data_IF_209530382237
#
_entry.id   IF_209530382237
#
_cell.length_a   1.000
_cell.length_b   1.000
_cell.length_c   1.000
_cell.angle_alpha   90.00
_cell.angle_beta   90.00
_cell.angle_gamma   90.00
#
_symmetry.space_group_name_H-M   'P 1'
#
loop_
_entity.id
_entity.type
_entity.pdbx_description
1 polymer ?
#
# COMPACT_ATOMS: atom_id res chain seq x y z
N UNK A 1 -11.38 -6.87 25.75
CA UNK A 1 -10.83 -5.97 24.51
C UNK A 1 -9.69 -6.98 23.87
N UNK A 2 -9.18 -6.81 22.55
CA UNK A 2 -8.53 -7.25 21.66
C UNK A 2 -7.12 -7.20 22.22
N UNK A 3 -6.02 -7.57 22.45
CA UNK A 3 -4.97 -6.85 22.91
C UNK A 3 -4.14 -7.21 21.60
N UNK A 4 -3.52 -5.53 21.14
CA UNK A 4 -2.55 -5.19 20.24
C UNK A 4 -1.40 -6.16 20.27
N UNK A 5 -0.83 -6.32 19.03
CA UNK A 5 0.52 -6.62 18.67
C UNK A 5 1.56 -5.92 19.60
N UNK A 6 1.27 -4.60 19.57
CA UNK A 6 2.24 -4.21 20.61
C UNK A 6 2.45 -4.00 22.11
N UNK A 7 0.63 -4.48 22.70
CA UNK A 7 0.99 -4.24 23.70
C UNK A 7 1.40 -6.08 24.05
N UNK A 8 1.28 -6.92 23.35
CA UNK A 8 1.31 -8.83 23.42
C UNK A 8 2.83 -8.36 23.61
N UNK A 9 3.62 -8.00 22.41
CA UNK A 9 5.29 -8.08 22.37
C UNK A 9 6.18 -8.01 23.58
N UNK A 10 5.17 -7.00 24.47
CA UNK A 10 5.61 -6.55 25.76
C UNK A 10 6.27 -8.00 26.90
N UNK A 11 5.09 -8.95 26.89
CA UNK A 11 5.05 -10.09 27.29
C UNK A 11 6.01 -10.91 26.53
N UNK A 12 6.58 -11.08 25.43
CA UNK A 12 7.50 -11.85 24.46
C UNK A 12 8.84 -12.03 25.74
N UNK A 13 8.67 -13.43 25.29
CA UNK A 13 10.01 -14.29 26.32
C UNK A 13 11.54 -14.78 25.92
N UNK A 14 10.68 -14.96 24.38
CA UNK A 14 11.77 -15.24 23.49
C UNK A 14 12.39 -14.41 22.66
N UNK A 15 13.62 -14.62 22.45
CA UNK A 15 14.51 -13.71 21.01
C UNK A 15 13.45 -13.19 20.43
N UNK A 16 13.79 -11.87 20.17
CA UNK A 16 12.62 -10.84 19.06
C UNK A 16 14.11 -10.88 18.14
N UNK A 17 14.06 -10.87 16.91
CA UNK A 17 14.57 -10.90 15.56
C UNK A 17 14.62 -10.33 14.41
N UNK A 18 15.18 -9.27 14.14
CA UNK A 18 14.29 -8.67 12.66
C UNK A 18 14.73 -8.86 11.29
N UNK A 19 13.54 -9.29 10.39
CA UNK A 19 14.07 -9.51 9.00
C UNK A 19 13.95 -8.34 8.11
N UNK A 20 15.37 -7.76 8.00
CA UNK A 20 15.81 -6.76 7.06
C UNK A 20 15.94 -5.51 7.39
N UNK A 21 16.88 -4.81 6.22
CA UNK A 21 18.09 -3.73 7.13
C UNK A 21 17.41 -2.70 6.67
N UNK A 22 16.00 -2.21 6.29
CA UNK A 22 15.56 -0.89 5.47
C UNK A 22 14.98 0.05 6.27
N UNK A 23 14.46 1.27 6.19
CA UNK A 23 13.45 1.83 6.56
C UNK A 23 12.87 1.59 7.61
N UNK A 24 11.87 0.45 7.38
CA UNK A 24 10.82 -0.80 8.27
C UNK A 24 11.43 -0.98 9.30
N UNK A 25 12.38 -2.11 9.02
CA UNK A 25 13.12 -2.60 10.43
C UNK A 25 13.85 -1.61 11.13
N UNK A 26 14.35 -0.29 10.77
CA UNK A 26 14.93 1.23 11.44
C UNK A 26 13.78 1.74 12.50
N UNK A 27 12.32 1.95 11.54
CA UNK A 27 11.49 2.09 12.89
C UNK A 27 10.62 1.28 13.68
N UNK A 28 11.08 -0.03 13.18
CA UNK A 28 10.29 -1.49 14.09
C UNK A 28 11.22 -1.32 15.38
N UNK A 29 12.91 -1.36 15.19
CA UNK A 29 13.48 -1.40 16.09
C UNK A 29 13.62 0.12 17.41
N UNK A 30 13.05 1.06 16.47
CA UNK A 30 13.01 1.85 17.10
C UNK A 30 11.91 2.06 18.18
N UNK A 31 10.39 1.44 17.97
CA UNK A 31 9.28 1.30 18.17
C UNK A 31 9.69 0.49 19.40
N UNK A 32 10.26 -1.18 18.73
CA UNK A 32 10.24 -1.79 20.12
C UNK A 32 11.22 -1.08 21.41
N UNK A 33 12.44 -0.45 21.09
CA UNK A 33 13.68 0.14 21.72
C UNK A 33 12.52 1.33 23.33
N UNK A 34 11.39 1.73 22.42
CA UNK A 34 10.51 2.81 23.10
C UNK A 34 9.45 2.03 24.30
N UNK A 35 9.48 0.93 23.75
CA UNK A 35 8.60 -0.32 24.24
C UNK A 35 9.48 -1.01 25.42
N UNK A 36 10.39 -0.60 25.94
CA UNK A 36 11.68 -1.50 26.33
C UNK A 36 12.10 -2.82 25.94
N UNK A 37 11.66 -3.15 24.94
CA UNK A 37 11.85 -4.36 24.21
C UNK A 37 13.06 -4.60 23.49
N UNK A 38 14.25 -5.31 24.17
CA UNK A 38 15.19 -5.48 23.46
C UNK A 38 15.54 -6.82 22.38
N UNK A 39 15.79 -6.51 20.99
CA UNK A 39 16.38 -7.17 20.28
C UNK A 39 17.23 -7.53 20.19
N UNK A 40 17.06 -9.32 19.89
CA UNK A 40 18.09 -10.07 19.88
C UNK A 40 19.46 -10.15 18.73
N UNK A 41 18.57 -9.74 17.55
CA UNK A 41 19.39 -9.42 16.39
C UNK A 41 18.55 -9.27 15.09
N UNK A 42 19.41 -9.14 13.90
CA UNK A 42 18.89 -8.47 12.30
C UNK A 42 19.96 -9.75 11.93
N UNK A 43 19.02 -10.36 10.81
CA UNK A 43 19.12 -11.13 9.33
C UNK A 43 18.62 -10.53 8.31
N UNK A 44 19.39 -10.84 7.01
CA UNK A 44 18.72 -10.48 6.11
C UNK A 44 18.75 -12.04 5.18
N UNK A 45 18.40 -11.43 3.75
CA UNK A 45 18.08 -13.16 2.84
C UNK A 45 19.74 -13.03 2.42
N UNK A 46 19.98 -14.22 2.02
CA UNK A 46 21.28 -14.82 2.06
C UNK A 46 22.21 -13.77 0.64
N UNK A 47 21.59 -13.42 -0.26
CA UNK A 47 22.17 -12.65 -0.92
C UNK A 47 22.52 -11.09 -0.48
N UNK A 48 21.84 -10.85 0.61
CA UNK A 48 22.02 -9.74 1.63
C UNK A 48 22.65 -9.36 2.78
N UNK A 49 23.28 -10.72 3.27
CA UNK A 49 24.14 -10.66 4.20
C UNK A 49 25.60 -9.86 4.15
N UNK A 50 26.18 -9.67 3.58
CA UNK A 50 27.73 -9.37 2.76
C UNK A 50 28.18 -8.14 3.89
N UNK A 51 28.73 -9.32 5.06
CA UNK A 51 29.29 -8.74 6.13
C UNK A 51 29.34 -7.31 6.69
N UNK A 52 27.66 -6.90 6.82
CA UNK A 52 27.70 -5.39 7.27
C UNK A 52 26.99 -5.42 8.49
N UNK A 53 27.27 -4.00 9.44
CA UNK A 53 26.53 -3.86 10.50
C UNK A 53 25.16 -2.96 9.98
N UNK A 54 23.85 -3.21 10.69
CA UNK A 54 22.47 -2.68 11.24
C UNK A 54 22.47 -1.89 12.17
N UNK A 55 22.32 -0.89 12.50
CA UNK A 55 21.62 -0.26 14.00
C UNK A 55 22.55 -1.13 15.10
N UNK A 56 24.05 -1.20 14.82
CA UNK A 56 25.02 -1.67 15.78
C UNK A 56 24.77 -3.50 15.87
N UNK A 57 23.63 -3.84 15.41
CA UNK A 57 23.82 -5.23 15.06
C UNK A 57 24.81 -5.71 13.96
N UNK A 58 25.48 -7.12 13.90
CA UNK A 58 25.92 -7.83 13.06
C UNK A 58 24.92 -8.20 11.85
N UNK A 59 24.94 -8.39 10.90
CA UNK A 59 23.86 -8.77 9.89
C UNK A 59 24.05 -10.00 9.40
N UNK A 60 23.20 -11.47 10.00
CA UNK A 60 23.35 -12.21 9.87
C UNK A 60 22.61 -13.11 8.54
N UNK A 61 22.60 -14.59 8.28
CA UNK A 61 22.23 -15.06 7.64
C UNK A 61 20.54 -15.81 8.57
N UNK A 62 19.46 -16.34 7.95
CA UNK A 62 18.54 -17.13 8.44
C UNK A 62 18.69 -18.30 9.36
N UNK A 63 19.71 -19.37 9.07
CA UNK A 63 20.48 -20.30 9.40
C UNK A 63 21.62 -19.95 11.13
N UNK A 64 21.89 -18.61 10.99
CA UNK A 64 22.91 -18.15 11.61
C UNK A 64 21.90 -17.58 12.73
N UNK A 65 20.57 -17.21 12.51
CA UNK A 65 19.83 -16.41 13.27
C UNK A 65 19.44 -17.69 14.33
N UNK A 66 19.11 -19.05 13.60
CA UNK A 66 18.74 -20.23 14.23
C UNK A 66 19.35 -20.91 15.03
N UNK A 67 20.82 -20.72 14.74
CA UNK A 67 21.88 -21.23 15.45
C UNK A 67 21.94 -20.54 17.02
N UNK A 68 21.70 -19.35 16.78
CA UNK A 68 22.04 -18.46 18.17
C UNK A 68 20.64 -18.24 18.58
N UNK A 69 19.21 -17.98 18.26
CA UNK A 69 18.28 -17.72 18.95
C UNK A 69 17.50 -19.58 18.75
N UNK A 70 17.82 -20.32 17.95
CA UNK A 70 16.44 -21.72 17.81
C UNK A 70 15.52 -20.70 17.43
N UNK A 71 14.47 -21.91 17.09
CA UNK A 71 13.60 -21.81 15.84
C UNK A 71 12.04 -21.39 16.77
N UNK A 72 12.49 -21.04 18.08
CA UNK A 72 11.28 -20.82 18.73
C UNK A 72 11.48 -19.10 18.97
N UNK A 73 12.28 -18.13 18.15
CA UNK A 73 12.60 -17.27 18.48
C UNK A 73 10.92 -16.57 16.94
N UNK A 74 10.88 -15.38 17.48
CA UNK A 74 10.29 -14.07 17.30
C UNK A 74 10.55 -13.58 16.22
N UNK A 75 10.47 -13.84 14.85
CA UNK A 75 10.63 -13.15 13.75
C UNK A 75 10.02 -12.05 13.26
N UNK A 76 10.35 -10.73 13.79
CA UNK A 76 9.58 -9.44 12.96
C UNK A 76 10.16 -8.91 11.11
N UNK A 77 9.22 -8.74 10.77
CA UNK A 77 9.38 -8.11 9.43
C UNK A 77 10.00 -6.83 9.46
N UNK A 78 10.72 -6.64 9.13
CA UNK A 78 10.98 -4.97 8.75
C UNK A 78 11.02 -4.33 7.23
N UNK A 79 10.71 -5.17 6.72
CA UNK A 79 10.18 -4.78 5.32
C UNK A 79 8.50 -5.50 4.91
N UNK A 80 8.47 -4.61 3.36
CA UNK A 80 6.73 -5.60 2.95
C UNK A 80 7.30 -5.90 1.26
N UNK A 81 6.52 -5.91 1.13
CA UNK A 81 6.95 -6.72 -0.73
C UNK A 81 5.50 -7.05 -1.79
N UNK A 82 4.99 -6.83 -2.38
CA UNK A 82 4.72 -7.75 -3.41
C UNK A 82 4.91 -8.52 -4.72
N UNK A 83 6.11 -8.75 -4.24
CA UNK A 83 7.30 -10.04 -5.41
C UNK A 83 6.74 -11.07 -4.92
N UNK A 84 6.18 -11.79 -6.44
CA UNK A 84 5.61 -13.16 -5.77
C UNK A 84 6.74 -14.09 -5.28
N UNK A 85 7.83 -14.75 -5.55
CA UNK A 85 8.66 -14.92 -4.95
C UNK A 85 9.14 -14.91 -3.39
N UNK A 86 8.90 -13.65 -3.34
CA UNK A 86 9.51 -12.64 -1.88
C UNK A 86 7.86 -13.08 -0.77
N UNK A 87 6.71 -13.21 -1.70
CA UNK A 87 5.62 -13.46 -0.99
C UNK A 87 5.54 -15.03 -0.51
N UNK A 88 6.13 -15.48 -1.87
CA UNK A 88 6.06 -17.10 -1.10
C UNK A 88 7.22 -17.69 -0.35
N UNK A 89 8.17 -16.95 -0.48
CA UNK A 89 9.44 -17.12 0.29
C UNK A 89 8.70 -16.61 1.92
N UNK A 90 7.77 -15.46 2.16
CA UNK A 90 7.97 -15.23 3.68
C UNK A 90 6.37 -16.21 3.76
N UNK A 91 5.42 -17.13 2.95
CA UNK A 91 4.94 -17.99 3.41
C UNK A 91 4.93 -18.93 3.96
N UNK A 92 6.51 -19.37 3.25
CA UNK A 92 6.99 -20.71 3.72
C UNK A 92 7.06 -20.71 5.08
N UNK A 93 8.02 -19.38 5.42
CA UNK A 93 9.14 -19.07 6.51
C UNK A 93 7.59 -18.93 7.54
N UNK A 94 6.50 -18.54 7.79
CA UNK A 94 5.78 -18.00 8.58
C UNK A 94 5.09 -19.51 8.49
N UNK A 95 5.17 -20.53 7.91
CA UNK A 95 4.39 -21.82 8.10
C UNK A 95 5.37 -22.58 9.08
N UNK A 96 6.72 -22.33 8.97
CA UNK A 96 8.38 -22.86 9.54
C UNK A 96 8.29 -22.72 11.28
N UNK A 97 8.19 -20.99 10.94
CA UNK A 97 8.77 -20.10 12.84
C UNK A 97 7.91 -19.54 12.60
N UNK A 98 7.63 -19.04 13.64
CA UNK A 98 7.19 -17.61 14.57
C UNK A 98 7.46 -16.49 13.99
N UNK A 99 6.71 -15.88 13.03
CA UNK A 99 6.53 -14.82 12.39
C UNK A 99 5.30 -14.12 12.18
N UNK A 100 5.87 -12.58 12.70
CA UNK A 100 4.97 -11.41 12.66
C UNK A 100 5.73 -9.88 11.99
N UNK A 101 4.47 -9.37 10.95
CA UNK A 101 4.38 -8.37 10.31
C UNK A 101 3.26 -7.32 11.10
N UNK A 102 4.05 -6.62 11.82
CA UNK A 102 2.59 -5.98 12.59
C UNK A 102 2.90 -4.44 12.01
N UNK A 103 2.22 -3.72 11.38
CA UNK A 103 2.23 -2.51 10.38
C UNK A 103 3.04 -1.32 11.25
N UNK A 104 3.61 -1.34 10.36
CA UNK A 104 4.28 0.50 10.92
C UNK A 104 4.44 1.33 10.01
N UNK A 105 3.95 2.76 10.21
CA UNK A 105 3.44 3.52 9.74
C UNK A 105 4.72 4.03 8.80
N UNK A 106 4.46 4.24 7.36
CA UNK A 106 5.12 5.10 6.79
C UNK A 106 5.12 6.57 6.24
N UNK A 107 3.59 6.38 6.21
CA UNK A 107 2.89 8.10 5.94
C UNK A 107 2.54 8.80 6.72
N UNK A 108 2.23 7.94 7.75
CA UNK A 108 1.82 8.69 9.57
C UNK A 108 2.56 8.33 10.75
N UNK A 109 1.95 8.56 11.68
CA UNK A 109 3.01 8.16 13.21
C UNK A 109 1.94 6.87 14.04
N UNK A 110 0.53 6.62 12.98
CA UNK A 110 -0.20 5.95 14.07
C UNK A 110 -0.02 4.41 13.94
N UNK A 111 0.38 4.11 15.27
CA UNK A 111 0.46 2.44 15.43
C UNK A 111 -1.28 2.23 16.20
N UNK A 112 -0.92 0.87 15.33
CA UNK A 112 -2.23 -0.10 15.87
C UNK A 112 -2.62 -0.54 16.81
N UNK A 113 -2.15 0.82 17.77
CA UNK A 113 -2.38 -0.08 19.38
C UNK A 113 -3.97 -0.40 20.84
N UNK A 114 -3.89 -0.92 21.63
CA UNK A 114 -5.31 -1.04 22.38
C UNK A 114 -5.63 0.57 22.53
N UNK A 115 -5.46 1.70 22.10
CA UNK A 115 -6.07 2.86 22.12
C UNK A 115 -6.98 3.05 21.13
N UNK A 116 -6.33 2.80 19.73
CA UNK A 116 -6.41 3.06 18.88
C UNK A 116 -7.70 1.75 18.10
N UNK A 117 -7.56 1.05 18.48
CA UNK A 117 -8.30 -0.46 18.13
C UNK A 117 -10.02 -0.12 18.32
N UNK A 118 -10.26 0.49 18.88
CA UNK A 118 -11.47 1.20 18.98
C UNK A 118 -12.88 1.56 18.57
N UNK A 119 -11.87 2.29 17.71
CA UNK A 119 -11.75 3.68 16.44
C UNK A 119 -11.49 2.90 15.11
N UNK A 120 -10.98 2.14 15.58
CA UNK A 120 -10.79 1.37 14.27
C UNK A 120 -11.92 0.60 13.70
N UNK A 121 -12.38 -0.34 15.15
CA UNK A 121 -13.37 -1.63 14.69
C UNK A 121 -14.89 -0.81 14.53
N UNK A 122 -14.99 0.79 14.89
CA UNK A 122 -16.25 1.19 15.12
C UNK A 122 -16.57 1.89 13.46
N UNK A 123 -15.24 1.89 13.03
CA UNK A 123 -15.00 2.39 11.15
C UNK A 123 -15.32 1.37 10.53
N UNK A 124 -14.75 0.55 10.87
CA UNK A 124 -14.91 -1.06 10.10
C UNK A 124 -16.14 -1.29 10.21
N UNK A 125 -16.65 -1.46 11.38
CA UNK A 125 -18.38 -1.92 11.09
C UNK A 125 -19.12 -1.17 10.61
N UNK A 126 -19.26 -0.14 10.52
CA UNK A 126 -19.47 1.06 9.68
C UNK A 126 -19.46 1.28 8.20
N UNK A 127 -17.70 0.43 7.48
CA UNK A 127 -17.78 0.50 6.52
C UNK A 127 -18.52 -0.67 5.77
N UNK A 128 -18.51 -2.18 6.72
CA UNK A 128 -18.78 -3.63 6.54
C UNK A 128 -20.00 -3.86 6.02
N UNK A 129 -21.01 -2.68 6.21
CA UNK A 129 -22.35 -2.59 5.98
C UNK A 129 -22.61 -2.10 4.46
N UNK A 130 -21.59 -1.35 3.78
CA UNK A 130 -21.78 -0.71 2.91
C UNK A 130 -20.95 -1.16 1.86
N UNK A 131 -20.10 -2.28 1.66
CA UNK A 131 -19.16 -2.86 0.77
C UNK A 131 -20.46 -3.76 0.41
N UNK A 132 -20.54 -4.05 -1.64
CA UNK A 132 -21.40 -4.52 -2.06
C UNK A 132 -21.05 -5.87 -1.68
N UNK A 133 -19.98 -6.65 -1.99
CA UNK A 133 -19.81 -8.26 -2.02
C UNK A 133 -19.46 -8.92 -0.73
N UNK A 134 -19.75 -10.39 -0.44
CA UNK A 134 -19.00 -10.78 0.66
C UNK A 134 -17.72 -11.17 0.90
N UNK A 135 -16.88 -11.00 -0.15
CA UNK A 135 -15.49 -11.27 -0.45
C UNK A 135 -14.81 -9.83 0.53
N UNK A 136 -15.68 -8.52 0.13
CA UNK A 136 -14.90 -7.19 0.27
C UNK A 136 -14.62 -7.47 1.81
N UNK A 137 -16.42 -7.81 2.34
CA UNK A 137 -16.50 -8.03 3.78
C UNK A 137 -15.74 -8.91 4.44
N UNK A 138 -15.26 -10.05 4.33
CA UNK A 138 -14.26 -11.16 4.29
C UNK A 138 -12.57 -10.32 4.16
N UNK A 139 -12.51 -9.62 3.31
CA UNK A 139 -11.03 -9.04 3.26
C UNK A 139 -10.92 -8.15 4.40
N UNK A 140 -12.18 -6.80 4.77
CA UNK A 140 -12.14 -6.12 5.94
C UNK A 140 -12.00 -6.49 7.02
N UNK A 141 -13.20 -8.02 7.31
CA UNK A 141 -12.33 -8.38 9.17
C UNK A 141 -11.11 -9.12 8.96
N UNK A 142 -10.29 -9.66 7.65
CA UNK A 142 -9.09 -10.26 7.89
C UNK A 142 -7.91 -8.95 7.79
N UNK A 143 -8.29 -8.20 7.28
CA UNK A 143 -7.31 -7.07 7.30
C UNK A 143 -7.00 -6.32 8.98
N UNK A 144 -8.90 -6.36 9.70
CA UNK A 144 -8.66 -6.10 10.89
C UNK A 144 -7.83 -7.24 11.96
N UNK A 145 -8.02 -7.85 11.62
CA UNK A 145 -7.46 -9.49 12.38
C UNK A 145 -5.80 -8.94 12.16
N UNK A 146 -5.63 -8.70 11.25
CA UNK A 146 -4.05 -8.70 10.97
C UNK A 146 -3.46 -7.41 11.60
N UNK A 147 -4.63 -6.39 11.38
CA UNK A 147 -4.12 -5.12 12.16
C UNK A 147 -3.42 -5.08 13.49
N UNK A 148 -4.46 -5.41 14.13
CA UNK A 148 -4.68 -5.91 14.98
C UNK A 148 -3.40 -6.77 16.15
N UNK A 149 -3.38 -8.11 15.13
CA UNK A 149 -2.48 -9.17 15.38
C UNK A 149 -0.95 -8.94 15.05
N UNK A 150 -0.71 -8.65 13.75
CA UNK A 150 0.39 -8.54 13.29
C UNK A 150 0.46 -10.39 12.32
N UNK A 151 -0.26 -11.25 12.57
CA UNK A 151 -0.36 -12.23 12.20
C UNK A 151 -0.80 -12.04 10.34
N UNK A 152 0.20 -13.03 9.56
CA UNK A 152 0.27 -12.64 8.13
C UNK A 152 -1.21 -13.90 7.75
N UNK A 153 -0.87 -14.61 8.39
CA UNK A 153 -2.24 -15.71 7.63
C UNK A 153 -3.61 -15.30 7.66
N UNK A 154 -3.90 -14.21 8.56
CA UNK A 154 -4.89 -13.46 8.12
C UNK A 154 -5.08 -12.76 6.68
N UNK A 155 -3.75 -12.15 5.78
CA UNK A 155 -3.74 -11.79 4.84
C UNK A 155 -3.59 -12.85 4.09
N UNK A 156 -3.41 -13.63 3.97
CA UNK A 156 -2.69 -14.64 2.85
C UNK A 156 -4.34 -15.79 2.76
N UNK A 157 -5.04 -15.54 3.93
CA UNK A 157 -5.94 -16.22 4.04
C UNK A 157 -7.41 -15.42 3.03
N UNK A 158 -7.07 -14.08 2.59
CA UNK A 158 -8.15 -13.01 1.85
C UNK A 158 -7.24 -12.91 0.44
N UNK A 159 -6.17 -13.17 0.26
CA UNK A 159 -6.04 -12.77 -1.31
C UNK A 159 -6.77 -13.15 -1.93
N UNK A 160 -6.99 -12.22 -3.25
CA UNK A 160 -8.18 -11.84 -4.16
C UNK A 160 -6.98 -11.85 -5.48
N UNK A 161 -7.26 -11.91 -6.62
CA UNK A 161 -7.32 -11.76 -7.82
C UNK A 161 -7.08 -10.36 -8.71
N UNK A 162 -6.49 -9.92 -9.01
CA UNK A 162 -6.63 -8.62 -9.76
C UNK A 162 -7.15 -8.86 -11.49
N UNK A 163 -6.74 -10.12 -12.01
CA UNK A 163 -7.55 -10.30 -13.40
C UNK A 163 -9.06 -10.12 -12.72
N UNK A 164 -9.31 -11.18 -11.97
CA UNK A 164 -10.73 -11.22 -11.48
C UNK A 164 -11.51 -9.94 -11.08
N UNK A 165 -10.92 -9.36 -10.39
CA UNK A 165 -11.06 -7.32 -10.12
C UNK A 165 -11.63 -6.81 -11.54
N UNK A 166 -10.84 -6.88 -12.52
CA UNK A 166 -10.62 -6.05 -13.56
C UNK A 166 -11.98 -6.80 -14.81
N UNK A 167 -12.16 -8.20 -14.62
CA UNK A 167 -13.02 -8.77 -15.25
C UNK A 167 -14.17 -8.70 -14.75
N UNK A 168 -14.40 -9.14 -13.35
CA UNK A 168 -15.95 -8.91 -13.12
C UNK A 168 -16.48 -7.68 -11.60
N UNK A 169 -15.35 -6.71 -11.34
CA UNK A 169 -15.90 -5.62 -10.92
C UNK A 169 -15.88 -4.88 -11.98
N UNK A 170 -14.50 -4.12 -12.28
CA UNK A 170 -14.61 -3.53 -12.87
C UNK A 170 -15.12 -3.12 -14.27
N UNK A 171 -15.34 -4.76 -15.07
CA UNK A 171 -15.65 -4.93 -16.24
C UNK A 171 -15.47 -3.72 -17.21
N UNK A 172 -14.35 -3.25 -17.61
CA UNK A 172 -14.11 -2.38 -18.86
C UNK A 172 -14.59 -2.79 -19.92
N UNK A 173 -14.62 -1.42 -20.54
CA UNK A 173 -15.30 -1.59 -22.03
C UNK A 173 -14.38 -1.65 -23.53
N UNK A 174 -13.58 -1.33 -23.18
CA UNK A 174 -12.49 -1.24 -24.52
C UNK A 174 -12.64 0.30 -24.94
N UNK A 175 -13.34 1.20 -24.78
CA UNK A 175 -13.32 2.68 -24.83
C UNK A 175 -12.88 3.30 -23.57
N UNK A 176 -12.37 2.86 -22.83
CA UNK A 176 -11.75 3.76 -21.75
C UNK A 176 -11.17 4.96 -22.14
N UNK A 177 -11.54 6.11 -21.10
CA UNK A 177 -10.12 6.93 -20.89
C UNK A 177 -9.63 6.46 -19.39
N UNK A 178 -8.57 5.99 -19.62
CA UNK A 178 -8.03 5.65 -18.25
C UNK A 178 -6.87 6.85 -17.63
N UNK A 179 -7.16 7.47 -16.93
CA UNK A 179 -5.89 7.69 -15.87
C UNK A 179 -5.47 7.19 -14.65
N UNK A 180 -3.92 7.32 -14.79
CA UNK A 180 -3.00 6.29 -13.72
C UNK A 180 -2.40 7.51 -12.86
N UNK A 181 -3.10 7.76 -11.95
CA UNK A 181 -2.42 8.64 -10.91
C UNK A 181 -1.22 7.67 -10.04
N UNK A 182 0.11 7.93 -10.30
CA UNK A 182 1.27 7.21 -9.49
C UNK A 182 1.86 6.12 -10.00
N UNK A 183 1.93 6.33 -11.98
CA UNK A 183 2.18 5.15 -12.72
C UNK A 183 3.45 4.47 -12.38
N UNK A 184 4.12 4.95 -11.43
CA UNK A 184 5.62 4.58 -11.16
C UNK A 184 6.27 4.17 -12.73
N UNK A 185 6.13 2.56 -13.28
CA UNK A 185 7.44 2.78 -14.01
C UNK A 185 6.48 2.14 -15.39
N UNK A 186 5.02 2.36 -15.28
CA UNK A 186 3.95 1.93 -15.87
C UNK A 186 3.11 0.13 -16.16
N UNK A 187 3.78 -0.53 -14.65
CA UNK A 187 3.54 -1.68 -14.57
C UNK A 187 1.70 -2.13 -14.43
N UNK A 188 1.39 -0.47 -14.30
CA UNK A 188 -0.34 -0.85 -13.73
C UNK A 188 -0.68 -0.30 -15.12
N UNK A 189 -0.16 0.07 -16.07
CA UNK A 189 -0.56 0.94 -17.51
C UNK A 189 -0.73 -1.34 -18.36
N UNK A 190 0.22 -1.60 -18.22
CA UNK A 190 0.58 -2.96 -18.74
C UNK A 190 -0.75 -3.96 -17.88
N UNK A 191 -1.09 -3.58 -16.90
CA UNK A 191 -2.08 -4.30 -16.22
C UNK A 191 -3.75 -4.04 -17.02
N UNK A 192 -3.54 -2.47 -17.26
CA UNK A 192 -5.03 -1.93 -17.53
C UNK A 192 -5.00 -2.51 -18.76
N UNK A 193 -4.00 -2.01 -19.97
CA UNK A 193 -4.30 -2.88 -21.68
C UNK A 193 -4.31 -4.42 -21.72
N UNK A 194 -3.80 -4.80 -20.49
CA UNK A 194 -4.16 -6.52 -20.98
C UNK A 194 -5.56 -6.94 -20.71
N UNK A 195 -6.44 -5.96 -19.49
CA UNK A 195 -7.90 -6.47 -19.75
C UNK A 195 -8.85 -5.36 -20.50
N UNK A 196 -8.08 -3.92 -20.87
CA UNK A 196 -9.21 -3.44 -21.63
C UNK A 196 -9.18 -3.66 -23.36
N UNK A 197 -8.02 -4.34 -23.35
CA UNK A 197 -7.92 -4.48 -25.13
C UNK A 197 -7.80 -3.16 -25.78
N UNK A 198 -8.90 -2.17 -26.18
CA UNK A 198 -8.67 -1.18 -26.28
C UNK A 198 -9.06 0.08 -25.78
N UNK A 199 -8.83 1.15 -26.39
CA UNK A 199 -9.05 2.31 -25.29
C UNK A 199 -9.13 3.37 -25.76
N UNK A 200 -9.55 4.58 -25.53
CA UNK A 200 -9.57 6.10 -26.28
C UNK A 200 -8.32 6.84 -25.63
N UNK A 201 -8.06 6.67 -24.30
CA UNK A 201 -6.81 7.90 -23.99
C UNK A 201 -6.79 7.12 -23.33
N UNK A 202 -5.17 7.59 -22.46
CA UNK A 202 -4.14 7.20 -21.26
C UNK A 202 -4.15 8.47 -20.86
N UNK A 203 -4.12 8.98 -19.58
CA UNK A 203 -3.37 10.25 -19.00
C UNK A 203 -2.16 9.56 -17.26
N UNK A 204 -1.05 9.69 -17.62
CA UNK A 204 -0.54 8.92 -16.58
C UNK A 204 0.23 10.12 -16.14
N UNK A 205 -0.12 9.99 -14.74
CA UNK A 205 1.13 11.22 -13.56
C UNK A 205 2.07 9.66 -12.53
N UNK A 206 3.02 11.03 -12.98
CA UNK A 206 4.17 10.57 -11.90
C UNK A 206 5.14 11.39 -12.00
N UNK A 207 5.28 11.35 -9.99
CA UNK A 207 6.21 12.62 -9.36
C UNK A 207 7.72 12.92 -9.61
N UNK A 208 8.43 11.33 -9.41
CA UNK A 208 10.15 10.64 -9.23
C UNK A 208 10.16 11.23 -10.74
N UNK A 209 11.45 11.59 -10.88
CA UNK A 209 11.91 12.02 -12.42
C UNK A 209 12.06 10.45 -12.98
N UNK A 210 13.21 9.65 -11.97
CA UNK A 210 13.93 8.77 -12.41
C UNK A 210 12.28 7.53 -12.70
N UNK A 211 11.58 7.38 -12.07
CA UNK A 211 10.55 6.79 -12.45
C UNK A 211 9.84 7.39 -13.57
N UNK A 212 9.52 8.13 -13.74
CA UNK A 212 9.14 9.05 -15.01
C UNK A 212 9.38 8.73 -16.41
N UNK A 213 10.73 8.89 -16.22
CA UNK A 213 11.90 8.77 -17.57
C UNK A 213 12.01 7.10 -17.90
N UNK A 214 11.69 6.33 -17.00
CA UNK A 214 11.39 4.72 -17.39
C UNK A 214 9.87 4.69 -17.52
N UNK A 215 8.92 5.53 -16.88
CA UNK A 215 7.63 5.65 -17.46
C UNK A 215 7.53 6.14 -18.86
N UNK A 216 8.37 6.95 -19.18
CA UNK A 216 8.38 7.20 -20.68
C UNK A 216 9.00 6.29 -22.01
N UNK A 217 10.30 6.10 -21.04
CA UNK A 217 10.42 4.68 -21.61
C UNK A 217 9.75 3.49 -22.41
N UNK A 218 9.29 2.95 -21.48
CA UNK A 218 8.22 2.29 -21.24
C UNK A 218 6.99 2.15 -22.18
N UNK A 219 6.66 3.48 -21.92
CA UNK A 219 5.14 3.95 -22.64
C UNK A 219 5.37 4.80 -24.67
N UNK A 220 6.90 4.63 -24.72
CA UNK A 220 6.83 4.79 -26.32
C UNK A 220 5.97 5.03 -27.55
N UNK A 221 5.73 3.50 -27.34
CA UNK A 221 4.98 2.93 -28.75
C UNK A 221 3.64 2.59 -28.21
N UNK A 222 3.11 3.11 -27.34
CA UNK A 222 1.40 3.57 -27.12
C UNK A 222 0.82 5.05 -27.40
N UNK A 223 -0.32 4.67 -28.63
CA UNK A 223 -0.68 5.61 -29.19
C UNK A 223 -1.61 6.64 -28.04
N UNK A 224 -1.99 7.50 -28.34
CA UNK A 224 -3.12 8.50 -27.65
C UNK A 224 -2.84 8.16 -26.31
N UNK A 225 -1.68 8.11 -25.83
CA UNK A 225 -1.04 8.65 -24.28
C UNK A 225 -0.24 10.06 -23.65
N UNK A 226 -0.67 10.53 -22.48
CA UNK A 226 0.08 11.73 -22.02
C UNK A 226 0.48 11.43 -20.63
N UNK A 227 1.44 12.29 -20.94
CA UNK A 227 2.61 11.77 -19.49
C UNK A 227 2.67 13.54 -18.51
N UNK A 228 2.67 13.24 -17.63
CA UNK A 228 2.80 14.49 -16.48
C UNK A 228 3.40 14.11 -15.63
N UNK A 229 5.22 14.74 -15.26
CA UNK A 229 5.91 14.09 -14.31
C UNK A 229 5.74 15.73 -12.97
N UNK A 230 4.41 15.39 -12.59
CA UNK A 230 3.82 16.38 -11.41
C UNK A 230 3.67 15.79 -10.44
N UNK A 231 3.42 16.48 -9.48
CA UNK A 231 2.27 15.51 -8.23
C UNK A 231 1.56 16.35 -8.26
N UNK A 232 0.56 15.06 -8.23
CA UNK A 232 -1.32 15.00 -8.07
C UNK A 232 -1.39 15.42 -7.08
N UNK A 233 -2.26 16.82 -6.39
CA UNK A 233 -2.79 17.40 -5.26
C UNK A 233 -4.16 17.90 -5.77
N UNK A 234 -4.47 18.36 -4.29
CA UNK A 234 -5.60 19.54 -3.94
C UNK A 234 -5.56 20.84 -4.24
N UNK A 235 -3.98 21.30 -4.65
CA UNK A 235 -4.06 22.55 -5.33
C UNK A 235 -2.59 22.58 -6.48
N UNK A 236 -2.36 23.76 -7.28
CA UNK A 236 -1.71 23.95 -7.80
C UNK A 236 -0.65 24.59 -7.51
N UNK A 237 0.70 24.26 -7.94
CA UNK A 237 1.82 24.88 -7.87
C UNK A 237 3.13 24.21 -7.57
N UNK A 238 4.07 24.03 -6.39
CA UNK A 238 4.89 23.67 -6.01
C UNK A 238 4.61 23.31 -4.61
N UNK A 239 4.82 22.08 -4.40
CA UNK A 239 4.93 20.92 -3.23
C UNK A 239 6.32 20.53 -3.37
N UNK A 240 6.58 19.96 -1.95
CA UNK A 240 8.09 19.17 -1.31
C UNK A 240 7.65 17.72 -1.51
N UNK A 241 8.62 17.21 -2.46
CA UNK A 241 8.89 15.84 -2.51
C UNK A 241 9.96 14.80 -2.25
N UNK A 242 9.94 14.31 -1.65
CA UNK A 242 11.43 13.39 -1.08
C UNK A 242 11.05 11.63 -1.23
N UNK A 243 11.88 11.81 -2.50
CA UNK A 243 12.35 10.63 -3.41
C UNK A 243 12.98 9.84 -2.36
N UNK A 244 12.51 8.72 -1.78
CA UNK A 244 12.97 7.59 -0.90
C UNK A 244 13.59 6.93 -2.38
N UNK A 245 14.25 5.75 -1.70
CA UNK A 245 14.77 5.07 -2.85
C UNK A 245 13.46 3.59 -2.89
N UNK A 246 12.97 4.29 -3.74
CA UNK A 246 11.83 3.06 -4.33
C UNK A 246 10.54 3.60 -3.60
N UNK A 247 9.35 3.00 -3.18
CA UNK A 247 8.54 2.75 -2.44
C UNK A 247 7.80 3.87 -1.55
N UNK A 248 7.79 4.90 -1.67
CA UNK A 248 8.43 5.32 0.27
C UNK A 248 8.82 6.91 -0.21
N UNK A 249 8.19 7.54 -0.91
CA UNK A 249 8.26 9.37 -1.42
C UNK A 249 6.94 9.29 -1.26
N UNK A 250 7.55 10.69 0.04
CA UNK A 250 6.42 11.03 0.84
C UNK A 250 6.34 12.74 0.37
N UNK A 251 5.28 13.32 0.54
CA UNK A 251 5.24 14.86 0.42
C UNK A 251 5.64 15.52 1.93
N UNK A 252 6.19 16.93 1.96
CA UNK A 252 6.67 17.49 3.12
C UNK A 252 7.79 17.69 3.10
N UNK A 253 8.90 16.60 2.86
CA UNK A 253 10.84 17.11 3.36
C UNK A 253 11.33 16.75 2.01
N UNK A 254 11.87 17.54 1.12
CA UNK A 254 12.36 17.19 -0.38
C UNK A 254 12.91 18.56 -1.31
N UNK A 255 13.28 18.10 -2.37
CA UNK A 255 12.98 18.65 -3.63
C UNK A 255 12.08 19.66 -4.30
N UNK A 256 11.35 20.46 -4.36
CA UNK A 256 10.81 21.11 -4.58
C UNK A 256 9.88 20.21 -6.18
N UNK A 257 8.62 20.32 -6.20
CA UNK A 257 8.23 19.55 -7.54
C UNK A 257 7.00 20.43 -7.69
N UNK A 258 6.48 20.57 -9.44
CA UNK A 258 5.48 21.12 -9.89
C UNK A 258 4.02 19.87 -9.02
N UNK A 259 3.11 20.91 -8.87
CA UNK A 259 2.04 20.28 -8.46
C UNK A 259 0.58 20.48 -9.03
N UNK A 260 -0.11 19.61 -9.73
CA UNK A 260 -1.58 20.04 -10.50
C UNK A 260 -2.60 19.58 -9.77
N UNK A 261 -3.72 20.09 -9.76
CA UNK A 261 -5.03 19.03 -9.33
C UNK A 261 -5.46 18.35 -10.68
N UNK A 262 -6.27 16.88 -10.12
CA UNK A 262 -6.50 15.99 -11.37
C UNK A 262 -7.45 16.51 -12.32
N UNK A 263 -8.09 17.79 -11.34
CA UNK A 263 -9.45 18.69 -12.65
C UNK A 263 -8.07 19.20 -13.74
N UNK A 264 -7.67 20.17 -13.36
CA UNK A 264 -6.43 20.95 -14.18
C UNK A 264 -5.84 19.72 -15.01
N UNK A 265 -5.01 19.16 -14.31
CA UNK A 265 -4.47 18.02 -15.41
C UNK A 265 -5.22 17.14 -16.92
N UNK A 266 -6.74 16.80 -16.83
CA UNK A 266 -7.51 16.64 -17.54
C UNK A 266 -8.53 17.53 -18.13
N UNK A 267 -8.13 18.72 -17.57
CA UNK A 267 -8.80 19.75 -18.86
C UNK A 267 -10.21 20.08 -18.86
N UNK A 268 -10.74 19.21 -18.55
CA UNK A 268 -12.01 18.88 -18.94
C UNK A 268 -12.44 17.55 -20.11
N UNK A 269 -11.83 16.77 -19.83
CA UNK A 269 -11.21 15.49 -20.75
C UNK A 269 -12.71 14.42 -19.93
N UNK A 270 -13.41 13.33 -21.03
CA UNK A 270 -13.82 12.97 -20.03
C UNK A 270 -12.65 11.42 -19.18
N UNK A 271 -13.09 10.89 -18.33
CA UNK A 271 -12.35 10.09 -17.77
C UNK A 271 -13.56 9.21 -17.13
N UNK A 272 -13.54 7.71 -17.51
CA UNK A 272 -14.04 6.34 -17.05
C UNK A 272 -13.60 5.53 -16.43
N UNK A 273 -12.07 5.39 -16.10
CA UNK A 273 -11.37 4.93 -15.34
C UNK A 273 -10.70 5.34 -14.92
N UNK A 274 -10.14 5.41 -13.30
CA UNK A 274 -9.19 6.53 -12.82
C UNK A 274 -8.60 4.99 -11.51
N UNK A 275 -7.46 4.95 -11.76
CA UNK A 275 -6.40 4.16 -10.70
C UNK A 275 -5.84 5.40 -9.85
N UNK A 276 -5.59 5.36 -8.48
CA UNK A 276 -4.90 6.38 -7.50
C UNK A 276 -4.33 5.12 -6.93
N UNK A 277 -2.68 5.50 -7.02
CA UNK A 277 -1.63 4.78 -5.98
C UNK A 277 -0.35 6.07 -5.43
N UNK A 278 -0.84 7.19 -4.84
CA UNK A 278 0.08 8.37 -4.56
C UNK A 278 0.52 8.39 -3.59
N UNK A 279 0.72 6.94 -2.86
CA UNK A 279 1.63 7.26 -1.45
C UNK A 279 1.52 8.31 -0.53
N UNK A 280 0.11 7.99 0.03
CA UNK A 280 -0.69 8.81 1.00
C UNK A 280 -1.11 10.09 0.72
N UNK A 281 -1.22 10.28 -0.68
CA UNK A 281 -2.09 11.27 -1.03
C UNK A 281 -3.44 11.32 -1.75
N UNK A 282 -3.98 9.67 -1.44
CA UNK A 282 -5.13 9.88 -2.55
C UNK A 282 -6.20 11.29 -1.90
N UNK A 283 -6.35 11.00 -0.83
CA UNK A 283 -7.45 11.99 -0.47
C UNK A 283 -7.24 13.40 -0.78
N UNK A 284 -6.49 14.06 -1.52
CA UNK A 284 -5.86 15.26 -2.03
C UNK A 284 -6.10 15.28 -3.69
N UNK A 285 -5.40 13.48 -4.15
CA UNK A 285 -5.75 13.64 -5.14
C UNK A 285 -7.24 13.68 -5.87
N UNK A 286 -8.02 13.26 -4.68
CA UNK A 286 -9.53 12.98 -5.18
C UNK A 286 -10.46 13.98 -4.75
N UNK A 287 -9.71 15.10 -3.88
CA UNK A 287 -10.63 16.64 -3.72
C UNK A 287 -10.18 17.69 -5.18
N UNK A 288 -8.94 17.05 -5.70
CA UNK A 288 -8.48 18.26 -6.34
C UNK A 288 -9.21 17.31 -8.01
N UNK A 289 -9.53 16.57 -7.68
CA UNK A 289 -10.38 15.57 -9.03
C UNK A 289 -12.14 15.80 -9.24
N UNK A 290 -12.38 16.67 -7.90
CA UNK A 290 -14.04 16.41 -7.30
C UNK A 290 -14.97 17.29 -8.33
N UNK A 291 -14.29 17.62 -9.55
CA UNK A 291 -15.41 18.37 -10.42
C UNK A 291 -15.36 16.91 -11.72
N UNK A 292 -14.18 16.45 -11.38
CA UNK A 292 -14.26 15.25 -12.67
C UNK A 292 -15.02 14.05 -12.28
N UNK A 293 -14.70 13.51 -11.22
CA UNK A 293 -15.25 12.45 -10.30
C UNK A 293 -16.74 12.78 -10.15
N UNK A 294 -17.26 14.10 -10.03
CA UNK A 294 -18.95 14.47 -10.02
C UNK A 294 -19.53 14.29 -11.61
N UNK A 295 -18.84 14.93 -12.20
CA UNK A 295 -19.04 15.00 -13.69
C UNK A 295 -19.75 13.90 -14.76
N UNK A 296 -18.15 12.57 -14.51
CA UNK A 296 -18.11 11.53 -15.44
C UNK A 296 -18.54 10.33 -14.12
N UNK A 297 -18.20 10.45 -13.12
CA UNK A 297 -18.83 9.45 -12.64
C UNK A 297 -17.39 7.97 -13.15
N UNK A 298 -15.84 8.40 -12.78
CA UNK A 298 -15.67 7.43 -13.44
C UNK A 298 -15.87 6.22 -12.52
N UNK A 299 -15.38 4.52 -12.67
CA UNK A 299 -14.85 3.57 -12.56
C UNK A 299 -13.50 3.82 -11.67
N UNK A 300 -13.26 3.37 -10.09
CA UNK A 300 -11.82 3.87 -9.85
C UNK A 300 -11.12 2.32 -8.69
N UNK A 301 -10.31 2.31 -8.58
CA UNK A 301 -9.11 1.51 -7.99
C UNK A 301 -8.11 2.52 -6.90
N UNK A 302 -8.33 1.96 -6.08
CA UNK A 302 -7.81 3.34 -5.05
C UNK A 302 -6.93 2.92 -4.25
N UNK A 303 -5.57 3.30 -3.59
CA UNK A 303 -4.45 2.32 -2.77
C UNK A 303 -5.41 3.01 -1.43
N UNK A 304 -5.67 2.32 -0.48
CA UNK A 304 -6.26 2.58 0.62
C UNK A 304 -4.89 1.83 1.84
N UNK A 305 -3.82 1.36 1.75
CA UNK A 305 -3.09 1.31 2.82
C UNK A 305 -1.87 2.28 3.32
N UNK A 306 -1.51 2.98 2.66
CA UNK A 306 -0.72 3.95 2.98
C UNK A 306 -0.55 4.67 4.55
N UNK A 307 -1.47 4.97 4.61
CA UNK A 307 -2.44 5.61 6.25
C UNK A 307 -3.12 4.34 6.92
N UNK A 308 -3.20 4.62 8.28
CA UNK A 308 -3.98 4.10 9.29
C UNK A 308 -5.09 3.90 9.11
N UNK A 309 -6.25 5.21 8.39
CA UNK A 309 -7.34 5.59 8.33
C UNK A 309 -8.11 5.53 6.59
N UNK A 310 -7.04 5.27 5.76
CA UNK A 310 -7.16 5.57 4.75
C UNK A 310 -8.39 4.37 4.33
N UNK A 311 -8.29 3.53 4.87
CA UNK A 311 -9.26 2.13 4.34
C UNK A 311 -10.83 2.46 4.58
N UNK A 312 -11.06 3.67 5.62
CA UNK A 312 -12.34 4.08 6.02
C UNK A 312 -12.65 5.18 5.24
N UNK A 313 -11.27 6.40 5.16
CA UNK A 313 -11.85 7.91 4.93
C UNK A 313 -11.53 7.76 3.42
N UNK A 314 -11.11 7.46 2.58
CA UNK A 314 -10.94 7.32 1.21
C UNK A 314 -12.95 6.81 0.92
N UNK A 315 -13.48 5.96 1.17
CA UNK A 315 -14.60 5.88 0.97
C UNK A 315 -15.51 6.95 1.63
N UNK A 316 -15.76 7.47 3.27
CA UNK A 316 -16.25 8.81 3.37
C UNK A 316 -15.64 10.13 2.20
N UNK A 317 -15.26 10.36 2.10
CA UNK A 317 -14.14 11.36 0.85
C UNK A 317 -15.60 11.34 -0.26
N UNK A 318 -15.10 9.95 -1.00
CA UNK A 318 -15.83 9.43 -2.03
C UNK A 318 -16.78 9.84 -2.15
N UNK A 319 -17.77 9.55 -1.13
CA UNK A 319 -19.31 9.78 -0.79
C UNK A 319 -19.85 10.93 -0.50
N UNK A 320 -18.79 11.93 0.04
CA UNK A 320 -18.91 13.50 0.50
C UNK A 320 -18.80 14.35 -1.31
N UNK A 321 -18.26 12.98 -2.18
CA UNK A 321 -18.80 13.83 -3.38
C UNK A 321 -19.80 13.47 -4.42
N UNK A 322 -19.60 12.03 -4.09
CA UNK A 322 -20.83 11.01 -4.78
C UNK A 322 -21.51 9.77 -3.89
N UNK A 323 -22.63 9.63 -3.40
CA UNK A 323 -23.55 8.59 -2.65
C UNK A 323 -23.77 7.43 -3.73
N UNK A 324 -23.28 7.46 -4.57
CA UNK A 324 -23.93 6.23 -5.92
C UNK A 324 -23.03 5.73 -6.16
N UNK A 325 -21.74 5.23 -5.79
CA UNK A 325 -20.89 4.14 -5.95
C UNK A 325 -21.36 2.84 -5.14
N UNK A 326 -21.19 1.87 -6.20
CA UNK A 326 -21.22 0.63 -5.36
C UNK A 326 -19.38 0.13 -4.94
N UNK A 327 -18.96 -0.23 -3.98
CA UNK A 327 -17.72 -0.22 -2.95
C UNK A 327 -17.76 -1.34 -3.04
N UNK A 328 -16.03 -2.03 -3.52
CA UNK A 328 -15.38 -3.38 -2.92
C UNK A 328 -13.86 -2.98 -2.47
N UNK A 329 -13.70 -3.85 -1.84
CA UNK A 329 -12.03 -4.09 -1.34
C UNK A 329 -11.78 -5.29 -1.37
N UNK A 330 -10.26 -5.36 -1.83
CA UNK A 330 -9.47 -5.99 -2.26
C UNK A 330 -8.27 -6.04 -1.74
N UNK A 331 -7.95 -7.44 -1.44
CA UNK A 331 -6.20 -7.35 -1.56
C UNK A 331 -5.54 -8.20 -1.91
N UNK A 332 -4.60 -8.04 -2.48
CA UNK A 332 -3.88 -8.86 -3.51
C UNK A 332 -2.56 -8.91 -2.96
N UNK A 333 -1.72 -10.24 -3.31
CA UNK A 333 -0.41 -11.07 -2.86
C UNK A 333 0.74 -9.70 -2.44
N UNK A 334 0.61 -9.51 -1.08
CA UNK A 334 1.33 -8.55 -0.59
C UNK A 334 1.71 -8.64 1.08
N UNK A 335 2.50 -8.03 1.66
CA UNK A 335 2.49 -8.22 3.24
C UNK A 335 3.60 -6.99 3.42
N UNK A 336 3.48 -6.23 4.03
CA UNK A 336 2.19 -5.80 5.19
C UNK A 336 1.04 -5.79 4.29
N UNK A 337 -0.33 -5.11 4.78
CA UNK A 337 -1.11 -4.34 3.88
C UNK A 337 -1.59 -4.18 2.64
N UNK A 338 -0.01 -3.93 2.49
CA UNK A 338 0.23 -3.27 1.01
C UNK A 338 -0.88 -3.97 -0.24
N UNK A 339 -1.22 -3.23 -1.75
CA UNK A 339 -1.77 -3.99 -2.45
C UNK A 339 -3.37 -3.77 -1.85
N UNK A 340 -3.93 -3.24 -0.71
CA UNK A 340 -5.38 -3.39 -0.48
C UNK A 340 -5.96 -2.40 -1.23
N UNK A 341 -6.91 -2.90 -1.91
CA UNK A 341 -7.65 -1.48 -2.63
C UNK A 341 -9.01 -1.03 -2.56
N UNK A 342 -9.31 -0.49 -2.48
CA UNK A 342 -10.65 0.00 -2.76
C UNK A 342 -10.95 0.33 -3.93
N UNK A 343 -12.46 -0.43 -4.94
CA UNK A 343 -12.95 -0.28 -6.15
C UNK A 343 -14.38 0.49 -5.98
N UNK A 344 -14.85 1.79 -6.50
CA UNK A 344 -15.69 2.34 -6.77
C UNK A 344 -16.57 1.65 -8.42
N UNK A 345 -17.22 1.18 -8.56
CA UNK A 345 -18.12 1.04 -9.80
C UNK A 345 -19.60 1.54 -9.70
#
# INVERSE_FOLDING_TARGET
MAVSFWDRIKEEKKPVVIYGTGNGADRLIDRLSLGGIKVGGVFASDGFVRDRSFRGFKVMSLSGARELFGDDMLILLGFGSDRAEVVSSVKRLSGELRVACPRIPLYDDVFIDSSFIPLMRERFASLAGRLADEESRRTLSAIEDYRISGDLQYLFGCEGSEDDTFRSVLDLCGSEDYWDIGAYRGDTIDLFLKHAGTFSSIGAVEPDGKSFEKLTEHTAGIENISLFNVFCSDVSGTEYFSSGSGRGSSSGRGRPVACGTLDELIGGGRVSFLKIDAEGAEEKVLMGGRGTIEKYRPKMKIAVYHRADDIWRIPEVINGIRDDYRIYLRHYPAFPDWNTEMIFV
#
